data_IF_455909780084
#
_entry.id   IF_455909780084
#
_cell.length_a   1.000
_cell.length_b   1.000
_cell.length_c   1.000
_cell.angle_alpha   90.00
_cell.angle_beta   90.00
_cell.angle_gamma   90.00
#
_symmetry.space_group_name_H-M   'P 1'
#
loop_
_entity.id
_entity.type
_entity.pdbx_description
1 polymer ?
#
# COMPACT_ATOMS: atom_id res chain seq x y z
N UNK A 1 -15.91 -3.97 -22.29
CA UNK A 1 -14.62 -5.05 -21.47
C UNK A 1 -14.30 -3.75 -20.76
N UNK A 2 -14.49 -3.94 -19.12
CA UNK A 2 -13.47 -2.58 -17.96
C UNK A 2 -12.17 -3.37 -17.75
N UNK A 3 -11.21 -3.22 -18.15
CA UNK A 3 -10.17 -3.94 -17.72
C UNK A 3 -9.51 -3.33 -16.73
N UNK A 4 -10.01 -4.50 -15.28
CA UNK A 4 -9.93 -4.01 -13.77
C UNK A 4 -8.79 -4.68 -13.88
N UNK A 5 -7.73 -3.46 -13.11
CA UNK A 5 -6.36 -3.52 -12.76
C UNK A 5 -6.62 -4.52 -11.52
N UNK A 6 -5.26 -5.52 -12.43
CA UNK A 6 -4.79 -6.86 -11.72
C UNK A 6 -4.27 -6.51 -10.54
N UNK A 7 -4.07 -7.31 -9.38
CA UNK A 7 -3.88 -6.96 -7.99
C UNK A 7 -1.91 -6.93 -7.75
N UNK A 8 -1.59 -5.98 -7.36
CA UNK A 8 -0.21 -6.36 -7.04
C UNK A 8 0.69 -7.40 -6.55
N UNK A 9 -0.10 -8.36 -6.17
CA UNK A 9 0.66 -9.52 -5.87
C UNK A 9 1.05 -10.44 -6.88
N UNK A 10 0.60 -10.63 -8.19
CA UNK A 10 0.96 -11.23 -9.18
C UNK A 10 1.99 -10.59 -10.01
N UNK A 11 2.40 -9.13 -10.38
CA UNK A 11 2.99 -9.02 -11.21
C UNK A 11 3.61 -7.67 -10.74
N UNK A 12 4.57 -7.27 -11.32
CA UNK A 12 5.06 -5.72 -10.80
C UNK A 12 4.98 -4.86 -11.80
N UNK A 13 3.85 -4.82 -12.74
CA UNK A 13 3.40 -3.61 -13.57
C UNK A 13 1.93 -3.73 -13.53
N UNK A 14 1.51 -2.48 -12.09
CA UNK A 14 0.46 -3.13 -11.38
C UNK A 14 0.11 -1.55 -11.11
N UNK A 15 0.79 -0.65 -10.52
CA UNK A 15 0.09 0.88 -10.26
C UNK A 15 -0.73 1.64 -11.43
N UNK A 16 -2.25 0.67 -10.73
CA UNK A 16 -3.22 1.62 -11.55
C UNK A 16 -4.28 2.00 -10.72
N UNK A 17 -5.32 2.68 -11.36
CA UNK A 17 -6.22 3.47 -10.88
C UNK A 17 -7.71 2.64 -11.21
N UNK A 18 -8.87 2.23 -10.87
CA UNK A 18 -9.96 2.04 -11.13
C UNK A 18 -10.83 3.10 -10.36
N UNK A 19 -11.53 4.37 -11.79
CA UNK A 19 -11.84 5.23 -11.48
C UNK A 19 -13.51 4.85 -11.55
N UNK A 20 -14.98 4.92 -10.70
CA UNK A 20 -16.31 4.54 -10.64
C UNK A 20 -16.76 5.90 -10.73
N UNK A 21 -18.10 6.36 -11.65
CA UNK A 21 -18.37 7.55 -12.00
C UNK A 21 -20.05 6.95 -12.19
N UNK A 22 -20.60 7.90 -11.21
CA UNK A 22 -22.14 7.56 -11.58
C UNK A 22 -22.89 7.73 -13.30
N UNK A 23 -23.89 6.93 -13.63
CA UNK A 23 -24.21 7.06 -15.00
C UNK A 23 -24.84 8.19 -15.62
N UNK A 24 -25.78 9.26 -14.06
CA UNK A 24 -25.92 10.22 -14.43
C UNK A 24 -25.18 11.62 -13.93
N UNK A 25 -23.85 11.27 -14.00
CA UNK A 25 -23.34 12.63 -13.54
C UNK A 25 -23.40 13.38 -14.65
N UNK A 26 -23.89 14.59 -14.54
CA UNK A 26 -23.73 15.97 -15.70
C UNK A 26 -22.35 16.13 -15.40
N UNK A 27 -21.42 16.44 -16.69
CA UNK A 27 -20.41 17.13 -16.77
C UNK A 27 -20.07 18.33 -15.99
N UNK A 28 -21.25 19.03 -15.27
CA UNK A 28 -20.59 19.96 -14.33
C UNK A 28 -20.98 19.87 -12.88
N UNK A 29 -21.22 18.60 -12.77
CA UNK A 29 -21.63 17.95 -11.22
C UNK A 29 -19.61 18.04 -10.26
N UNK A 30 -19.61 18.76 -9.58
CA UNK A 30 -18.22 18.57 -8.81
C UNK A 30 -18.86 17.57 -7.52
N UNK A 31 -18.82 16.78 -7.63
CA UNK A 31 -19.61 15.47 -6.87
C UNK A 31 -18.44 15.03 -5.95
N UNK A 32 -18.62 14.64 -4.45
CA UNK A 32 -17.38 14.10 -4.02
C UNK A 32 -16.98 12.55 -4.54
N UNK A 33 -15.59 12.44 -3.68
CA UNK A 33 -14.60 11.76 -4.47
C UNK A 33 -14.33 10.91 -3.01
N UNK A 34 -14.59 9.43 -3.47
CA UNK A 34 -14.20 8.27 -2.27
C UNK A 34 -12.87 8.15 -2.55
N UNK A 35 -11.66 8.19 -2.01
CA UNK A 35 -10.74 7.72 -2.59
C UNK A 35 -10.37 6.07 -1.44
N UNK A 36 -10.17 4.97 -1.89
CA UNK A 36 -10.36 3.76 -1.08
C UNK A 36 -8.55 3.21 -1.07
N UNK A 37 -8.08 2.97 -0.41
CA UNK A 37 -7.13 2.04 0.02
C UNK A 37 -7.70 0.80 0.46
N UNK A 38 -7.06 -0.08 0.04
CA UNK A 38 -7.68 -1.56 0.22
C UNK A 38 -6.31 -2.07 1.25
N UNK A 39 -6.69 -3.10 2.12
CA UNK A 39 -5.60 -3.93 3.03
C UNK A 39 -5.46 -4.88 2.51
N UNK A 40 -5.29 -6.03 3.35
CA UNK A 40 -4.75 -7.22 2.78
C UNK A 40 -3.09 -7.46 3.44
N UNK A 41 -3.13 -6.75 4.69
CA UNK A 41 -1.81 -6.60 5.63
C UNK A 41 -0.65 -6.49 4.71
N UNK A 42 -0.46 -5.73 4.04
CA UNK A 42 0.22 -5.24 3.31
C UNK A 42 0.85 -6.11 2.41
N UNK A 43 0.35 -7.90 2.27
CA UNK A 43 0.87 -8.56 1.36
C UNK A 43 -0.21 -9.09 0.67
N UNK A 44 -1.20 -8.54 0.02
CA UNK A 44 -2.11 -9.33 -0.39
C UNK A 44 -2.36 -10.42 0.13
N UNK A 45 -3.95 -10.27 0.40
CA UNK A 45 -4.94 -11.30 0.55
C UNK A 45 -6.22 -11.43 -0.33
N UNK A 46 -6.63 -12.30 -0.56
CA UNK A 46 -7.65 -12.51 -1.67
C UNK A 46 -8.84 -12.47 -1.14
N UNK A 47 -9.22 -11.36 -0.42
CA UNK A 47 -10.73 -11.25 0.28
C UNK A 47 -11.51 -10.15 -0.98
N UNK A 48 -12.46 -11.00 -1.42
CA UNK A 48 -13.57 -10.62 -2.20
C UNK A 48 -13.66 -8.79 -1.50
N UNK A 49 -13.05 -7.92 -2.07
CA UNK A 49 -13.12 -6.76 -2.16
C UNK A 49 -14.44 -5.87 -3.22
N UNK A 50 -15.51 -5.52 -3.41
CA UNK A 50 -16.31 -5.29 -4.07
C UNK A 50 -16.00 -4.02 -4.55
N UNK A 51 -16.16 -3.69 -5.80
CA UNK A 51 -16.00 -2.64 -7.00
C UNK A 51 -16.80 -1.34 -6.20
N UNK A 52 -16.34 -0.09 -7.09
CA UNK A 52 -16.70 1.20 -6.74
C UNK A 52 -18.36 1.14 -7.30
N UNK A 53 -18.99 0.45 -8.34
CA UNK A 53 -20.11 0.52 -8.99
C UNK A 53 -21.22 0.50 -8.32
N UNK A 54 -21.36 -0.59 -7.07
CA UNK A 54 -22.86 0.10 -6.48
C UNK A 54 -22.57 1.07 -5.37
N UNK A 55 -21.62 1.37 -4.54
CA UNK A 55 -21.61 2.91 -4.17
C UNK A 55 -21.61 3.96 -4.63
N UNK A 56 -20.90 4.41 -6.01
CA UNK A 56 -21.02 5.08 -7.10
C UNK A 56 -22.00 5.60 -7.18
N UNK A 57 -23.25 4.76 -7.68
CA UNK A 57 -24.58 4.45 -8.08
C UNK A 57 -25.76 4.79 -7.02
N UNK A 58 -25.16 4.23 -5.79
CA UNK A 58 -26.33 4.45 -5.00
C UNK A 58 -26.12 5.88 -4.04
N UNK A 59 -24.94 6.08 -4.38
CA UNK A 59 -25.43 7.43 -3.25
C UNK A 59 -24.12 9.37 -4.14
N UNK A 60 -24.28 9.15 -5.47
CA UNK A 60 -23.65 9.82 -6.38
C UNK A 60 -22.52 10.62 -5.78
N UNK A 61 -21.17 9.45 -6.23
CA UNK A 61 -20.19 9.91 -5.36
C UNK A 61 -19.18 9.28 -6.89
N UNK A 62 -18.05 9.70 -6.74
CA UNK A 62 -16.74 9.10 -7.82
C UNK A 62 -15.84 8.28 -6.41
N UNK A 63 -15.89 7.28 -7.01
CA UNK A 63 -14.76 6.00 -6.10
C UNK A 63 -13.73 5.86 -7.04
N UNK A 64 -12.34 6.16 -6.49
CA UNK A 64 -11.10 5.74 -6.63
C UNK A 64 -10.67 5.24 -5.68
N UNK A 65 -10.44 3.89 -7.04
CA UNK A 65 -9.53 2.39 -6.40
C UNK A 65 -7.92 2.33 -6.56
N UNK A 66 -6.75 2.60 -5.70
CA UNK A 66 -5.84 3.16 -5.71
C UNK A 66 -4.96 1.14 -5.87
N UNK A 67 -4.21 1.25 -6.43
CA UNK A 67 -3.72 -0.08 -6.88
C UNK A 67 -2.00 0.47 -6.03
N UNK A 68 -1.51 -0.34 -5.14
CA UNK A 68 0.10 -0.02 -4.70
C UNK A 68 0.78 -1.12 -4.21
N UNK A 69 2.11 -1.14 -4.61
CA UNK A 69 2.89 -2.25 -4.45
C UNK A 69 2.76 -2.93 -3.01
N UNK A 70 2.76 -4.49 -2.97
CA UNK A 70 2.83 -4.83 -1.98
C UNK A 70 4.01 -5.90 -1.55
N UNK A 71 3.74 -6.23 -0.35
CA UNK A 71 5.19 -7.40 0.13
C UNK A 71 6.36 -6.77 0.55
N UNK A 72 7.34 -7.38 0.24
CA UNK A 72 8.87 -6.89 0.20
C UNK A 72 8.77 -5.58 -0.90
N UNK A 73 8.36 -5.76 -2.38
CA UNK A 73 8.74 -4.83 -3.11
C UNK A 73 8.11 -3.76 -2.62
N UNK A 74 7.19 -3.36 -1.91
CA UNK A 74 6.58 -2.19 -1.09
C UNK A 74 7.34 -1.34 -0.16
N UNK A 75 8.01 -2.18 0.65
CA UNK A 75 8.46 -1.51 1.86
C UNK A 75 9.52 -1.87 2.01
N UNK A 76 10.82 -2.85 1.25
CA UNK A 76 11.97 -3.30 1.40
C UNK A 76 12.99 -1.54 1.82
N UNK A 77 13.40 -1.94 2.53
CA UNK A 77 14.23 -1.06 3.78
C UNK A 77 15.75 -0.80 3.39
N UNK A 78 16.37 -0.11 3.07
CA UNK A 78 17.76 -0.10 3.37
C UNK A 78 18.82 1.82 3.42
N UNK A 79 19.78 1.69 3.68
CA UNK A 79 20.00 2.70 3.67
C UNK A 79 20.98 3.33 1.84
N UNK A 80 20.78 2.38 1.18
CA UNK A 80 21.23 2.51 -0.31
C UNK A 80 19.85 2.96 -0.56
N UNK A 81 18.60 2.57 -0.16
CA UNK A 81 17.33 2.78 -1.17
C UNK A 81 16.84 4.35 -0.33
N UNK A 82 17.48 5.62 1.10
CA UNK A 82 17.38 6.09 1.13
C UNK A 82 18.06 6.97 0.42
N UNK A 83 19.22 6.96 0.08
CA UNK A 83 20.65 7.60 -0.61
C UNK A 83 20.02 7.83 -1.70
N UNK A 84 19.51 7.17 -2.94
CA UNK A 84 19.18 7.12 -3.91
C UNK A 84 18.25 7.81 -3.85
N UNK A 85 16.76 7.65 -3.44
CA UNK A 85 15.72 7.99 -3.78
C UNK A 85 14.99 8.63 -2.69
N UNK A 86 15.64 8.91 -1.44
CA UNK A 86 14.70 9.68 -0.65
C UNK A 86 13.46 9.27 0.12
N UNK A 87 13.25 7.84 0.28
CA UNK A 87 12.88 7.34 1.26
C UNK A 87 13.60 5.83 1.56
N UNK A 88 13.48 5.58 2.57
CA UNK A 88 13.73 4.30 3.56
C UNK A 88 13.28 3.22 2.89
N UNK A 89 12.38 2.79 1.72
CA UNK A 89 11.85 2.18 1.71
C UNK A 89 10.23 1.89 1.52
N UNK A 90 9.57 3.25 1.63
CA UNK A 90 7.74 3.24 1.93
C UNK A 90 7.21 3.37 0.61
N UNK A 91 7.80 2.70 -0.40
CA UNK A 91 7.26 2.65 -1.95
C UNK A 91 5.76 2.49 -2.39
N UNK A 92 5.14 1.72 -0.97
CA UNK A 92 4.11 1.21 -1.39
C UNK A 92 2.68 2.77 -0.82
N UNK A 93 3.54 3.36 0.49
CA UNK A 93 3.21 4.31 0.85
C UNK A 93 3.10 5.87 -0.59
N UNK A 94 4.09 5.67 -1.23
CA UNK A 94 4.47 6.53 -1.61
C UNK A 94 3.76 6.23 -3.16
N UNK A 95 3.17 4.94 -3.53
CA UNK A 95 2.26 4.67 -4.79
C UNK A 95 1.02 5.65 -4.35
N UNK A 96 0.69 5.02 -3.02
CA UNK A 96 -0.92 5.83 -2.68
C UNK A 96 -0.59 7.39 -2.36
N UNK A 97 0.15 8.00 -2.54
CA UNK A 97 0.62 9.16 -2.25
C UNK A 97 0.55 9.70 -3.48
N UNK A 98 0.94 9.07 -4.36
CA UNK A 98 1.19 9.59 -6.20
C UNK A 98 -0.35 9.39 -6.78
N UNK A 99 -1.16 8.25 -6.00
CA UNK A 99 -2.41 8.27 -6.67
C UNK A 99 -3.08 9.14 -5.98
N UNK A 100 -2.93 10.01 -4.78
CA UNK A 100 -3.84 10.86 -4.15
C UNK A 100 -3.72 12.10 -5.16
N UNK A 101 -2.07 12.71 -5.24
CA UNK A 101 -1.76 13.60 -6.41
C UNK A 101 -2.38 13.53 -7.58
N UNK A 102 -2.49 12.41 -8.62
CA UNK A 102 -3.10 12.23 -9.24
C UNK A 102 -5.05 12.89 -9.25
N UNK A 103 -5.50 12.22 -8.25
CA UNK A 103 -7.02 12.59 -7.64
C UNK A 103 -6.75 14.00 -7.84
N UNK A 104 -5.83 14.56 -7.18
CA UNK A 104 -6.09 15.93 -7.01
C UNK A 104 -6.03 16.94 -8.27
N UNK A 105 -5.23 16.62 -9.16
CA UNK A 105 -4.76 16.74 -10.75
C UNK A 105 -5.87 16.64 -11.70
N UNK A 106 -6.31 15.44 -11.45
CA UNK A 106 -7.73 14.85 -12.67
C UNK A 106 -8.63 14.48 -12.83
N UNK A 107 -9.29 14.62 -11.21
CA UNK A 107 -10.48 13.80 -10.84
C UNK A 107 -11.29 14.42 -11.52
N UNK A 108 -11.42 15.85 -11.69
CA UNK A 108 -12.58 17.24 -12.08
C UNK A 108 -12.84 16.65 -13.49
N UNK A 109 -11.82 15.72 -14.33
CA UNK A 109 -11.95 15.57 -15.44
C UNK A 109 -13.08 14.00 -15.54
N UNK A 110 -13.58 13.41 -14.46
CA UNK A 110 -14.06 12.63 -14.00
C UNK A 110 -15.75 13.11 -13.41
N UNK A 111 -15.82 14.37 -12.81
CA UNK A 111 -16.98 14.99 -12.38
C UNK A 111 -16.34 14.99 -10.64
N UNK A 112 -15.73 14.40 -10.43
CA UNK A 112 -15.02 14.71 -9.10
C UNK A 112 -14.73 16.12 -8.48
N UNK A 113 -15.43 16.32 -7.48
CA UNK A 113 -14.42 17.61 -6.96
C UNK A 113 -13.08 17.01 -6.22
N UNK A 114 -12.05 17.63 -6.67
CA UNK A 114 -10.15 17.51 -6.05
C UNK A 114 -10.42 17.97 -4.60
N UNK A 115 -11.19 19.37 -3.94
CA UNK A 115 -11.45 19.77 -3.00
C UNK A 115 -12.71 19.14 -1.63
N UNK A 116 -13.21 17.83 -2.28
CA UNK A 116 -14.00 16.94 -1.61
C UNK A 116 -14.05 15.25 -1.63
N UNK A 117 -12.38 15.68 -1.45
CA UNK A 117 -11.92 14.02 -1.87
C UNK A 117 -11.68 13.45 0.09
N UNK A 118 -12.67 12.23 0.07
CA UNK A 118 -12.28 11.64 1.23
C UNK A 118 -11.71 10.07 1.46
N UNK A 119 -10.58 9.69 1.90
CA UNK A 119 -9.96 8.79 1.79
C UNK A 119 -10.28 8.19 3.10
N UNK A 120 -10.45 6.56 2.43
CA UNK A 120 -11.05 5.67 3.41
C UNK A 120 -9.90 4.16 3.29
N UNK A 121 -10.08 3.28 4.15
CA UNK A 121 -9.82 1.92 4.22
C UNK A 121 -10.08 1.00 5.23
N UNK A 122 -9.60 0.27 4.91
CA UNK A 122 -9.82 -1.32 6.11
C UNK A 122 -8.78 -1.95 5.93
N UNK A 123 -8.58 -2.41 7.27
CA UNK A 123 -7.23 -3.17 7.84
C UNK A 123 -5.82 -2.41 7.47
N UNK A 124 -4.92 -3.07 6.75
CA UNK A 124 -3.67 -2.07 6.49
C UNK A 124 -4.12 -1.05 5.82
N UNK A 125 -5.42 -0.91 4.93
CA UNK A 125 -5.45 0.81 4.76
C UNK A 125 -6.02 1.19 5.57
N UNK A 126 -6.88 1.16 6.38
CA UNK A 126 -7.07 2.37 7.34
C UNK A 126 -5.43 2.80 8.29
N UNK A 127 -4.56 1.90 8.20
CA UNK A 127 -3.06 2.10 8.71
C UNK A 127 -2.58 3.03 7.39
N UNK A 128 -2.66 2.97 6.36
CA UNK A 128 -2.06 3.71 5.00
C UNK A 128 -2.72 5.08 5.00
N UNK A 129 -4.77 5.05 5.52
CA UNK A 129 -4.92 6.22 5.96
C UNK A 129 -4.40 7.41 6.99
N UNK A 130 -3.75 6.75 8.25
CA UNK A 130 -3.45 6.68 9.53
C UNK A 130 -2.47 7.52 8.86
N UNK A 131 -1.11 6.73 8.13
CA UNK A 131 0.05 6.84 7.49
C UNK A 131 -0.18 8.85 6.69
N UNK A 132 -0.81 8.72 6.06
CA UNK A 132 -1.34 9.99 5.22
C UNK A 132 -1.88 10.88 5.94
N UNK A 133 -2.51 10.77 7.14
CA UNK A 133 -3.06 11.54 7.68
C UNK A 133 -1.70 12.43 8.94
N UNK A 134 -0.51 11.84 8.94
CA UNK A 134 0.86 12.17 9.65
C UNK A 134 1.31 12.79 8.83
N UNK A 135 1.37 11.72 7.05
CA UNK A 135 2.86 12.07 6.72
C UNK A 135 2.72 13.58 5.83
N UNK A 136 3.60 14.79 6.16
CA UNK A 136 3.46 16.20 5.51
C UNK A 136 3.25 16.40 4.31
N UNK A 137 3.91 15.20 3.43
CA UNK A 137 3.65 15.48 1.65
C UNK A 137 2.42 14.92 1.36
N UNK A 138 1.53 14.35 2.37
CA UNK A 138 0.01 14.06 2.04
C UNK A 138 -0.86 15.48 2.61
N UNK A 139 -0.42 16.33 3.07
CA UNK A 139 -1.09 17.35 3.46
C UNK A 139 -2.05 18.12 2.11
N UNK A 140 -3.42 18.60 2.41
CA UNK A 140 -3.82 18.82 1.50
C UNK A 140 -4.18 18.42 0.00
N UNK A 141 -4.25 17.03 0.29
CA UNK A 141 -4.42 16.30 -0.72
C UNK A 141 -5.49 15.21 -0.92
N UNK A 142 -6.27 15.71 0.46
CA UNK A 142 -8.01 15.08 0.92
C UNK A 142 -8.28 16.09 2.05
N UNK A 143 -9.73 16.04 2.13
CA UNK A 143 -10.30 16.39 3.14
C UNK A 143 -11.17 16.11 4.33
N UNK A 144 -11.34 14.54 4.10
CA UNK A 144 -11.57 13.33 5.46
C UNK A 144 -10.99 12.50 4.76
N UNK A 145 -11.54 11.94 6.12
CA UNK A 145 -11.06 10.02 6.47
C UNK A 145 -12.01 8.97 7.24
N UNK A 146 -11.83 8.05 6.46
CA UNK A 146 -12.74 6.88 6.99
C UNK A 146 -11.80 6.16 7.38
N UNK A 147 -11.68 5.25 8.88
CA UNK A 147 -11.64 4.18 9.70
C UNK A 147 -11.86 3.20 9.65
N UNK A 148 -11.86 1.54 8.63
CA UNK A 148 -12.40 0.57 9.42
C UNK A 148 -11.69 -0.18 9.79
N UNK A 149 -11.91 -0.84 11.39
CA UNK A 149 -11.05 -1.99 11.78
C UNK A 149 -9.84 -1.60 12.42
N UNK A 150 -9.44 -0.25 12.64
CA UNK A 150 -8.25 -0.59 13.46
C UNK A 150 -7.59 1.25 13.54
N UNK A 151 -6.62 2.12 14.60
CA UNK A 151 -6.55 3.25 14.96
C UNK A 151 -5.29 3.40 15.53
N UNK A 152 -5.05 4.55 15.88
CA UNK A 152 -3.78 5.00 16.27
C UNK A 152 -2.67 4.28 16.84
N UNK A 153 -3.54 3.38 18.45
CA UNK A 153 -3.04 2.74 19.05
C UNK A 153 -2.18 2.08 19.10
N UNK A 154 -2.99 0.94 17.61
CA UNK A 154 -2.44 -0.40 17.32
C UNK A 154 -1.21 -0.34 16.39
N UNK A 155 0.17 -0.25 16.49
CA UNK A 155 0.74 -0.23 15.50
C UNK A 155 1.53 -1.17 14.76
N UNK A 156 0.20 -2.10 14.79
CA UNK A 156 -0.01 -3.16 13.85
C UNK A 156 0.72 -3.12 12.32
N UNK A 157 1.64 -3.85 11.92
CA UNK A 157 2.34 -3.02 10.53
C UNK A 157 3.18 -2.61 10.60
N UNK A 158 3.54 -1.39 11.18
CA UNK A 158 4.15 -0.47 11.47
C UNK A 158 5.36 -1.04 11.85
N UNK A 159 7.19 -0.96 11.00
CA UNK A 159 8.19 -1.53 11.35
C UNK A 159 8.89 0.00 12.05
N UNK A 160 9.94 -0.81 12.77
CA UNK A 160 10.99 0.44 13.38
C UNK A 160 11.75 0.27 12.28
N UNK A 161 12.58 1.70 12.36
CA UNK A 161 13.48 1.44 10.96
C UNK A 161 14.75 0.56 11.51
N UNK A 162 15.62 0.26 12.94
CA UNK A 162 16.34 -0.45 13.02
C UNK A 162 16.20 -1.70 12.64
N UNK A 163 14.61 -2.46 13.04
CA UNK A 163 14.09 -3.94 12.90
C UNK A 163 13.93 -3.98 11.29
N UNK A 164 13.44 -3.26 10.67
CA UNK A 164 13.16 -3.47 9.29
C UNK A 164 14.77 -3.68 8.24
N UNK A 165 15.55 -2.79 8.85
CA UNK A 165 16.69 -2.71 7.93
C UNK A 165 16.94 -4.33 8.63
N UNK A 166 17.43 -4.84 9.47
CA UNK A 166 17.84 -6.00 10.16
C UNK A 166 17.05 -6.94 9.35
N UNK A 167 15.77 -6.61 8.79
CA UNK A 167 14.82 -8.10 8.17
C UNK A 167 15.22 -8.23 6.75
N UNK A 168 15.10 -6.72 6.24
CA UNK A 168 15.51 -6.60 4.90
C UNK A 168 17.13 -6.95 4.21
N UNK A 169 17.85 -6.78 5.48
CA UNK A 169 19.38 -7.50 5.41
C UNK A 169 19.20 -9.39 5.01
N UNK A 170 18.52 -9.62 5.70
CA UNK A 170 18.11 -10.82 5.95
C UNK A 170 17.37 -11.43 4.73
N UNK A 171 16.34 -10.83 4.00
CA UNK A 171 15.84 -10.70 2.46
C UNK A 171 16.57 -10.47 1.67
N UNK A 172 17.70 -9.52 1.49
CA UNK A 172 18.33 -9.34 0.73
C UNK A 172 19.80 -10.99 0.41
N UNK A 173 20.10 -10.97 1.71
CA UNK A 173 21.22 -12.20 2.06
C UNK A 173 20.30 -13.78 1.57
N UNK A 174 19.38 -14.10 2.68
CA UNK A 174 19.04 -15.11 2.55
C UNK A 174 17.77 -15.63 1.70
N UNK A 175 16.69 -14.62 1.13
CA UNK A 175 16.01 -15.13 0.00
C UNK A 175 16.66 -14.40 -1.03
N UNK A 176 17.23 -13.11 -1.59
CA UNK A 176 17.38 -12.87 -2.64
C UNK A 176 18.53 -13.45 -3.05
N UNK A 177 19.42 -13.75 -2.31
CA UNK A 177 20.95 -14.33 -2.52
C UNK A 177 22.30 -13.33 -3.41
N UNK A 178 21.81 -12.16 -2.43
CA UNK A 178 22.53 -11.12 -2.96
C UNK A 178 23.78 -10.56 -1.70
N UNK A 179 24.41 -9.86 -2.07
CA UNK A 179 25.41 -9.54 -0.75
C UNK A 179 25.01 -9.18 0.28
N UNK A 180 24.51 -7.87 -0.17
CA UNK A 180 23.71 -7.28 1.45
C UNK A 180 22.11 -6.23 1.10
N UNK A 181 22.19 -5.65 2.05
CA UNK A 181 20.89 -5.02 1.78
C UNK A 181 20.80 -3.26 1.24
N UNK A 182 22.39 -3.41 1.04
CA UNK A 182 22.81 -1.95 -0.05
C UNK A 182 22.82 -2.41 -1.46
N UNK A 183 23.14 -3.68 -2.47
CA UNK A 183 23.19 -4.43 -3.37
C UNK A 183 21.99 -4.24 -4.39
N UNK A 184 21.48 -2.93 -4.28
CA UNK A 184 20.33 -2.80 -5.27
C UNK A 184 20.28 -3.16 -6.55
N UNK A 185 21.59 -2.97 -7.18
CA UNK A 185 21.51 -3.80 -8.42
C UNK A 185 21.45 -4.90 -8.44
N UNK A 186 21.62 -5.99 -7.55
CA UNK A 186 21.34 -7.40 -7.20
C UNK A 186 20.19 -7.17 -7.15
N UNK A 187 19.43 -6.53 -6.32
CA UNK A 187 17.81 -6.93 -5.67
C UNK A 187 16.85 -6.37 -6.74
N UNK A 188 16.85 -5.44 -7.66
CA UNK A 188 16.50 -4.83 -8.81
C UNK A 188 16.46 -6.07 -10.15
N UNK A 189 17.31 -7.59 -9.99
CA UNK A 189 17.79 -8.19 -10.73
C UNK A 189 16.51 -9.68 -10.20
N UNK A 190 16.27 -9.62 -9.50
CA UNK A 190 16.07 -11.01 -8.57
C UNK A 190 14.25 -10.91 -9.01
N UNK A 191 14.17 -12.20 -9.51
CA UNK A 191 13.14 -12.90 -9.89
C UNK A 191 12.01 -12.69 -9.31
N UNK A 192 10.95 -11.89 -9.56
CA UNK A 192 9.54 -11.60 -8.43
C UNK A 192 8.55 -12.66 -7.19
N UNK A 193 8.81 -13.92 -8.16
CA UNK A 193 8.28 -14.82 -7.12
C UNK A 193 9.34 -15.11 -6.10
N UNK A 194 10.46 -14.96 -6.01
CA UNK A 194 11.63 -15.49 -5.30
C UNK A 194 11.52 -14.26 -4.05
N UNK A 195 10.25 -12.96 -4.08
CA UNK A 195 10.58 -11.88 -3.37
C UNK A 195 9.02 -11.94 -2.68
N UNK A 196 8.11 -12.78 -3.74
CA UNK A 196 6.41 -13.04 -2.81
C UNK A 196 6.67 -13.62 -1.34
N UNK A 197 5.69 -13.04 -0.49
CA UNK A 197 5.30 -13.40 0.45
C UNK A 197 4.38 -14.61 0.18
N UNK A 198 4.46 -15.37 0.34
CA UNK A 198 3.45 -17.13 0.01
C UNK A 198 2.23 -17.48 1.23
N UNK A 199 0.95 -17.83 0.80
CA UNK A 199 0.19 -17.73 1.40
C UNK A 199 0.69 -19.37 2.57
N UNK A 200 1.52 -20.08 2.24
CA UNK A 200 2.02 -21.03 3.39
C UNK A 200 2.60 -20.89 4.53
N UNK A 201 3.92 -19.52 4.38
CA UNK A 201 4.01 -18.73 5.92
C UNK A 201 2.75 -18.99 6.90
N UNK A 202 1.34 -19.36 6.27
CA UNK A 202 0.26 -19.21 7.35
C UNK A 202 -0.57 -20.63 6.97
N UNK A 203 -1.10 -20.94 7.93
CA UNK A 203 -1.98 -22.37 7.72
C UNK A 203 -1.26 -23.47 7.90
N UNK A 204 -0.76 -24.03 9.27
CA UNK A 204 -1.37 -25.16 10.11
C UNK A 204 -0.84 -24.94 11.34
N UNK A 205 -0.61 -24.34 12.59
CA UNK A 205 -0.22 -24.51 13.48
C UNK A 205 1.08 -25.43 14.57
N UNK A 206 1.82 -25.48 13.73
CA UNK A 206 2.97 -25.66 13.85
C UNK A 206 4.07 -24.87 13.17
N UNK A 207 4.54 -23.42 14.03
CA UNK A 207 5.89 -22.93 13.40
C UNK A 207 7.09 -23.84 13.79
N UNK A 208 6.97 -24.36 12.19
CA UNK A 208 8.13 -24.47 11.59
C UNK A 208 9.10 -23.22 12.19
N UNK A 209 10.35 -23.46 12.46
CA UNK A 209 11.49 -22.58 12.84
C UNK A 209 12.10 -22.23 11.79
N UNK A 210 11.57 -21.96 11.01
CA UNK A 210 12.16 -22.14 9.34
C UNK A 210 12.19 -20.58 8.40
N UNK A 211 11.38 -20.05 8.76
CA UNK A 211 10.88 -18.83 7.63
C UNK A 211 11.25 -17.61 8.14
N UNK A 212 11.37 -16.87 8.90
CA UNK A 212 12.07 -15.72 9.28
C UNK A 212 12.31 -15.37 10.65
N UNK A 213 13.02 -14.04 10.47
CA UNK A 213 13.43 -13.80 12.24
C UNK A 213 12.35 -13.47 12.85
N UNK A 214 11.94 -13.20 14.11
CA UNK A 214 10.87 -12.53 14.91
C UNK A 214 10.99 -11.02 15.61
N UNK A 215 12.34 -10.66 14.89
CA UNK A 215 12.16 -8.91 14.12
C UNK A 215 11.63 -7.92 13.04
N UNK A 216 10.96 -9.26 12.25
CA UNK A 216 10.46 -8.47 11.27
C UNK A 216 9.32 -7.52 11.09
N UNK A 217 8.59 -8.36 12.21
CA UNK A 217 7.37 -7.25 12.50
C UNK A 217 6.67 -7.77 14.13
N UNK A 218 5.82 -6.69 14.91
CA UNK A 218 5.22 -6.82 16.10
C UNK A 218 4.48 -8.35 16.05
N UNK A 219 3.55 -8.56 14.75
CA UNK A 219 2.90 -9.61 14.64
C UNK A 219 3.44 -10.66 13.48
N UNK A 220 4.68 -11.06 13.68
CA UNK A 220 5.66 -11.90 12.96
C UNK A 220 5.08 -12.66 13.86
N UNK A 221 5.08 -14.11 13.19
CA UNK A 221 5.22 -14.83 11.27
C UNK A 221 3.83 -14.21 10.64
N UNK A 222 2.62 -13.73 11.15
CA UNK A 222 1.96 -13.99 10.67
C UNK A 222 1.50 -12.26 9.45
N UNK A 223 2.46 -11.09 9.42
CA UNK A 223 2.42 -10.19 9.00
C UNK A 223 4.31 -9.70 9.03
N UNK A 224 5.11 -9.77 8.53
CA UNK A 224 6.36 -9.93 8.34
C UNK A 224 6.77 -8.35 7.46
N UNK A 225 5.66 -7.41 6.70
CA UNK A 225 6.15 -6.01 6.50
C UNK A 225 5.14 -5.29 6.87
N UNK A 226 5.48 -4.01 6.40
CA UNK A 226 4.57 -2.75 6.50
C UNK A 226 5.51 -1.61 6.62
N UNK A 227 4.87 -0.20 6.69
CA UNK A 227 5.39 0.97 6.44
C UNK A 227 6.50 1.08 7.56
N UNK A 228 7.52 1.61 7.22
CA UNK A 228 8.99 1.91 8.28
C UNK A 228 8.87 3.26 8.83
N UNK A 229 8.87 3.41 9.96
CA UNK A 229 8.63 4.75 10.63
C UNK A 229 10.16 5.41 10.22
N UNK A 230 10.63 5.84 9.67
CA UNK A 230 11.51 6.34 9.37
C UNK A 230 11.79 7.97 9.40
N UNK A 231 10.86 8.57 9.83
CA UNK A 231 11.28 10.21 9.64
C UNK A 231 11.51 11.16 8.42
N UNK A 232 11.06 10.08 7.58
CA UNK A 232 11.29 11.03 5.73
C UNK A 232 10.17 10.99 5.45
N UNK A 233 9.12 10.28 5.77
CA UNK A 233 8.06 9.87 4.76
C UNK A 233 6.56 10.12 5.49
#
# INVERSE_FOLDING_TARGET
MVNRGQFCDKHEDCLHLDVYIPEKAPGYLSLPVLFWIRGGGFMGFHFPQGDGVALSAAHDLVVVIAHYRLGHLAFFASDASLSEEGSTGNWGTLDQRAALLWVKEKIANFGGDPGRVTKAGESAGTLSVLWHLVAPGSAGLYHAAILESTTVISPIFYQAKKDAYRYYEWVATQLAGCKDAQDLQCLRKVNFNKLQLNSSWQINGEMKKKFGPPWASVMFPKYPVGPVIDGVT
#
